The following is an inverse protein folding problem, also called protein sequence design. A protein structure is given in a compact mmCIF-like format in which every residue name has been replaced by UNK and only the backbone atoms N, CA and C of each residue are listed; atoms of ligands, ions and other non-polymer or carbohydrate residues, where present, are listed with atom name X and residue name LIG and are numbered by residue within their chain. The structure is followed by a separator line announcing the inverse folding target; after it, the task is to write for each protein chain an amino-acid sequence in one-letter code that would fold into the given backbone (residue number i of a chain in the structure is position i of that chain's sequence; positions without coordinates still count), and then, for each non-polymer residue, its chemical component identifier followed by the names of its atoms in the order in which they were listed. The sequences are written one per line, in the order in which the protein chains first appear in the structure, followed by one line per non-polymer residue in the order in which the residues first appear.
data_IF_717754612898
#
_entry.id   IF_717754612898
#
_cell.length_a   1.000
_cell.length_b   1.000
_cell.length_c   1.000
_cell.angle_alpha   90.00
_cell.angle_beta   90.00
_cell.angle_gamma   90.00
#
_symmetry.space_group_name_H-M   'P 1'
#
loop_
_entity.id
_entity.type
_entity.pdbx_description
1 polymer ?
#
# COMPACT_ATOMS: atom_id res chain seq x y z
N UNK A 1 15.78 10.53 39.34
CA UNK A 1 16.57 9.24 38.25
C UNK A 1 15.27 9.31 37.70
N UNK A 2 15.12 10.39 36.36
CA UNK A 2 13.97 9.70 35.08
C UNK A 2 14.50 10.12 34.01
N UNK A 3 14.90 9.17 33.40
CA UNK A 3 15.21 8.03 32.06
C UNK A 3 14.91 9.32 30.93
N UNK A 4 15.35 9.82 30.72
CA UNK A 4 15.31 10.16 28.66
C UNK A 4 15.48 9.70 28.33
N UNK A 5 14.79 8.49 27.62
CA UNK A 5 14.87 7.66 26.12
C UNK A 5 15.15 8.51 25.32
N UNK A 6 16.82 8.83 24.98
CA UNK A 6 17.51 9.15 23.62
C UNK A 6 17.71 8.30 22.75
N UNK A 7 16.41 7.65 21.75
CA UNK A 7 16.90 6.47 21.18
C UNK A 7 16.25 6.42 20.08
N UNK A 8 16.50 7.10 18.94
CA UNK A 8 15.74 8.50 17.82
C UNK A 8 16.83 9.11 17.48
N UNK A 9 18.39 9.43 17.55
CA UNK A 9 19.23 10.51 17.08
C UNK A 9 19.27 9.70 15.50
N UNK A 10 18.93 11.03 14.52
CA UNK A 10 19.03 11.21 13.16
C UNK A 10 19.71 12.10 12.69
N UNK A 11 20.90 11.83 12.83
CA UNK A 11 22.25 13.01 12.50
C UNK A 11 22.54 13.36 11.38
N UNK A 12 21.98 12.95 10.52
CA UNK A 12 21.78 13.16 9.17
C UNK A 12 20.94 13.83 8.62
N UNK A 13 20.97 15.19 8.15
CA UNK A 13 19.83 16.38 8.05
C UNK A 13 19.87 16.45 6.36
N UNK A 14 18.99 16.72 5.68
CA UNK A 14 18.99 17.71 4.07
C UNK A 14 18.74 18.82 4.55
N UNK A 15 19.63 19.52 3.80
CA UNK A 15 20.14 20.82 3.66
C UNK A 15 19.06 21.53 3.22
N UNK A 16 18.15 20.96 2.10
CA UNK A 16 16.97 21.62 1.52
C UNK A 16 15.67 21.55 1.95
N UNK A 17 15.41 20.83 3.46
CA UNK A 17 14.34 20.39 3.36
C UNK A 17 14.22 20.58 5.05
N UNK A 18 15.27 20.43 5.60
CA UNK A 18 15.48 19.87 7.12
C UNK A 18 15.35 18.60 7.68
N UNK A 19 14.49 17.71 6.72
CA UNK A 19 14.22 16.25 6.98
C UNK A 19 15.67 15.55 7.44
N UNK A 20 15.55 14.93 8.58
CA UNK A 20 16.44 13.82 9.42
C UNK A 20 16.29 12.56 8.96
N UNK A 21 17.12 11.85 8.95
CA UNK A 21 17.51 10.30 8.95
C UNK A 21 18.59 10.02 9.34
N UNK A 22 18.50 8.39 9.90
CA UNK A 22 18.87 7.66 10.83
C UNK A 22 20.52 7.28 10.41
N UNK A 23 20.66 7.38 8.84
CA UNK A 23 21.63 6.47 7.92
C UNK A 23 21.58 7.32 6.71
N UNK A 24 23.29 7.68 6.62
CA UNK A 24 23.65 8.23 5.15
C UNK A 24 23.35 8.31 3.74
N UNK A 25 23.10 7.31 4.07
CA UNK A 25 22.68 6.30 2.36
C UNK A 25 21.23 6.58 2.48
N UNK A 26 20.19 6.71 3.67
CA UNK A 26 19.03 7.32 3.76
C UNK A 26 19.00 8.82 3.27
N UNK A 27 20.11 9.72 3.59
CA UNK A 27 19.95 11.01 3.02
C UNK A 27 20.31 10.91 2.01
N UNK A 28 21.51 10.46 1.22
CA UNK A 28 21.46 10.21 0.19
C UNK A 28 20.21 10.02 -0.92
N UNK A 29 19.80 8.83 -0.78
CA UNK A 29 18.72 8.35 -1.15
C UNK A 29 17.86 9.21 -1.45
N UNK A 30 17.34 10.11 -0.42
CA UNK A 30 16.38 11.36 -0.18
C UNK A 30 16.80 12.26 -1.02
N UNK A 31 18.49 12.84 -1.60
CA UNK A 31 18.60 13.79 -1.93
C UNK A 31 18.18 13.70 -3.82
N UNK A 32 18.44 12.25 -4.45
CA UNK A 32 17.82 12.00 -5.25
C UNK A 32 17.05 12.34 -5.62
N UNK A 33 15.53 12.82 -5.05
CA UNK A 33 14.01 12.92 -4.73
C UNK A 33 14.37 14.26 -4.91
N UNK A 34 15.21 15.28 -4.40
CA UNK A 34 15.38 16.44 -4.91
C UNK A 34 15.20 16.87 -6.22
N UNK A 35 15.80 16.44 -7.20
CA UNK A 35 16.23 16.32 -8.61
C UNK A 35 15.93 15.43 -9.45
N UNK A 36 14.35 14.80 -9.01
CA UNK A 36 13.54 14.09 -9.74
C UNK A 36 14.58 12.71 -10.60
N UNK A 37 15.98 12.64 -10.11
CA UNK A 37 17.11 12.05 -10.96
C UNK A 37 16.31 9.97 -10.18
N UNK A 38 16.35 9.29 -11.16
CA UNK A 38 15.81 8.23 -10.46
C UNK A 38 16.71 7.18 -11.60
N UNK A 39 18.22 6.87 -11.04
CA UNK A 39 19.22 6.49 -11.16
C UNK A 39 18.96 4.85 -11.89
N UNK A 40 17.98 4.12 -10.93
CA UNK A 40 17.64 2.59 -11.22
C UNK A 40 16.64 2.49 -12.24
N UNK A 41 16.92 2.29 -13.23
CA UNK A 41 16.11 1.93 -14.60
C UNK A 41 15.35 0.32 -15.01
N UNK A 42 14.39 0.02 -14.81
CA UNK A 42 13.62 -1.62 -15.00
C UNK A 42 14.24 -1.52 -16.66
N UNK A 43 14.80 -3.10 -17.01
CA UNK A 43 15.00 -3.02 -18.15
C UNK A 43 13.84 -3.94 -19.16
N UNK A 44 13.11 -3.73 -18.54
CA UNK A 44 11.80 -4.80 -18.74
C UNK A 44 10.58 -3.63 -19.40
N UNK A 45 10.54 -2.28 -18.66
CA UNK A 45 9.29 -1.75 -19.10
C UNK A 45 9.75 -0.13 -19.01
N UNK A 46 10.80 0.18 -19.12
CA UNK A 46 11.62 1.45 -18.45
C UNK A 46 11.12 2.23 -17.77
N UNK A 47 11.10 1.37 -16.16
CA UNK A 47 9.98 2.09 -15.40
C UNK A 47 11.38 2.55 -14.58
N UNK A 48 11.46 3.77 -14.02
CA UNK A 48 12.63 4.13 -12.74
C UNK A 48 12.30 4.35 -11.45
N UNK A 49 13.77 4.09 -10.41
CA UNK A 49 13.10 4.34 -9.05
C UNK A 49 14.48 4.88 -8.99
N UNK A 50 14.36 5.45 -7.84
CA UNK A 50 15.31 6.08 -6.88
C UNK A 50 16.58 5.20 -6.00
N UNK A 51 15.73 3.68 -5.66
CA UNK A 51 16.84 3.51 -4.75
C UNK A 51 16.81 1.73 -5.49
N UNK A 52 18.28 0.97 -5.78
CA UNK A 52 18.36 -0.07 -6.03
C UNK A 52 17.01 -1.08 -5.74
N UNK A 53 17.33 -1.30 -4.53
CA UNK A 53 16.13 -2.83 -3.31
C UNK A 53 14.66 -1.75 -4.42
N UNK A 54 14.38 -0.86 -4.65
CA UNK A 54 13.11 -0.91 -5.38
C UNK A 54 12.81 -1.09 -6.52
N UNK A 55 13.79 -1.47 -7.62
CA UNK A 55 13.77 -1.87 -8.84
C UNK A 55 14.31 -3.02 -8.69
N UNK A 56 15.16 -4.22 -7.78
CA UNK A 56 14.94 -5.35 -7.71
C UNK A 56 13.69 -6.51 -7.25
N UNK A 57 12.42 -5.25 -6.34
CA UNK A 57 11.57 -5.61 -5.88
C UNK A 57 10.38 -5.52 -6.92
N UNK A 58 10.66 -4.65 -7.88
CA UNK A 58 10.12 -4.36 -8.83
C UNK A 58 9.88 -5.41 -10.10
N UNK A 59 11.35 -5.71 -10.36
CA UNK A 59 11.43 -6.90 -11.02
C UNK A 59 10.98 -7.81 -11.06
N UNK A 60 10.78 -8.25 -9.54
CA UNK A 60 10.28 -9.68 -9.19
C UNK A 60 8.74 -9.70 -10.12
N UNK A 61 7.67 -8.69 -9.96
CA UNK A 61 6.56 -8.48 -10.75
C UNK A 61 6.75 -8.96 -12.03
N UNK A 62 7.55 -8.76 -12.78
CA UNK A 62 7.93 -9.44 -14.33
C UNK A 62 8.23 -10.97 -14.32
N UNK A 63 9.08 -11.24 -13.16
CA UNK A 63 9.49 -12.35 -13.08
C UNK A 63 8.26 -13.68 -12.55
N UNK A 64 7.36 -13.00 -11.92
CA UNK A 64 6.45 -13.57 -11.24
C UNK A 64 7.30 -14.07 -10.00
N UNK A 65 8.15 -14.18 -9.14
CA UNK A 65 9.20 -14.57 -8.47
C UNK A 65 8.80 -14.03 -7.19
N UNK A 66 8.12 -15.16 -6.44
CA UNK A 66 7.72 -14.98 -4.72
C UNK A 66 8.04 -15.54 -4.10
N UNK A 67 9.54 -15.86 -3.64
CA UNK A 67 10.15 -16.31 -2.32
C UNK A 67 9.61 -16.77 -1.21
N UNK A 68 8.57 -16.42 -0.86
CA UNK A 68 7.82 -16.05 0.98
C UNK A 68 6.60 -16.70 0.75
N UNK A 69 6.86 -18.09 1.02
CA UNK A 69 5.72 -18.65 1.05
C UNK A 69 4.64 -18.45 2.51
N UNK A 70 3.57 -18.46 2.56
CA UNK A 70 2.54 -18.80 3.81
C UNK A 70 2.88 -20.30 4.25
N UNK A 71 2.99 -20.29 5.46
CA UNK A 71 3.13 -21.67 6.49
C UNK A 71 1.63 -22.41 6.62
N UNK A 72 0.74 -21.46 6.35
CA UNK A 72 -0.62 -21.95 6.32
C UNK A 72 -1.64 -21.95 4.80
N UNK A 73 -1.43 -21.43 4.16
CA UNK A 73 -1.66 -21.86 3.02
C UNK A 73 -0.66 -21.42 1.52
N UNK A 74 -0.86 -22.21 0.64
CA UNK A 74 -0.29 -21.69 -0.55
C UNK A 74 0.42 -20.42 -0.94
N UNK A 75 -0.09 -20.06 -0.89
CA UNK A 75 -0.26 -18.37 -0.89
C UNK A 75 1.35 -18.13 -0.77
N UNK A 76 2.26 -17.56 -2.23
CA UNK A 76 3.61 -16.99 -1.84
C UNK A 76 3.61 -15.28 -2.12
N UNK A 77 4.62 -14.85 -1.56
CA UNK A 77 4.82 -13.14 -1.65
C UNK A 77 5.91 -12.96 -1.96
N UNK A 78 6.32 -11.71 -3.00
CA UNK A 78 7.68 -10.79 -3.43
C UNK A 78 8.50 -10.51 -2.34
N UNK A 79 7.65 -9.74 -1.14
CA UNK A 79 8.08 -9.01 -0.03
C UNK A 79 7.71 -9.81 1.26
N UNK A 80 8.39 -9.98 1.97
CA UNK A 80 8.47 -9.96 4.05
C UNK A 80 6.91 -9.11 4.28
N UNK A 81 6.85 -7.69 3.91
CA UNK A 81 5.93 -6.87 4.74
C UNK A 81 4.74 -7.86 3.83
N UNK A 82 4.10 -7.90 2.52
CA UNK A 82 3.09 -8.21 1.76
C UNK A 82 2.77 -9.97 2.76
N UNK A 83 3.49 -10.64 3.27
CA UNK A 83 3.28 -11.81 3.87
C UNK A 83 3.16 -11.41 4.89
N UNK A 84 3.44 -10.83 6.31
CA UNK A 84 3.50 -10.59 7.15
C UNK A 84 1.51 -10.02 7.28
N UNK A 85 1.49 -8.71 6.44
CA UNK A 85 0.34 -8.59 6.53
C UNK A 85 -0.82 -9.68 5.86
N UNK A 86 -0.36 -10.32 5.63
CA UNK A 86 -1.28 -11.41 4.57
C UNK A 86 -1.51 -12.51 5.84
N UNK A 87 -1.05 -12.34 6.89
CA UNK A 87 -0.68 -13.79 8.06
C UNK A 87 -1.73 -12.66 9.33
N UNK A 88 -2.49 -11.48 9.13
CA UNK A 88 -3.46 -11.23 10.05
C UNK A 88 -4.65 -11.92 9.23
N UNK A 89 -4.81 -12.23 8.19
CA UNK A 89 -6.08 -13.00 7.87
C UNK A 89 -5.75 -14.54 8.35
N UNK A 90 -4.88 -15.40 8.73
CA UNK A 90 -4.75 -16.56 9.42
C UNK A 90 -5.26 -16.59 11.00
N UNK A 91 -4.60 -15.14 11.42
CA UNK A 91 -4.60 -14.98 13.14
C UNK A 91 -6.62 -14.88 13.14
N UNK A 92 -7.12 -14.54 12.38
CA UNK A 92 -8.80 -14.73 12.41
C UNK A 92 -9.13 -16.06 12.58
N UNK A 93 -8.54 -16.99 11.53
CA UNK A 93 -9.62 -18.23 11.35
C UNK A 93 -9.09 -19.01 13.13
N UNK A 94 -8.19 -18.64 13.63
CA UNK A 94 -8.21 -19.55 14.70
C UNK A 94 -9.39 -18.68 15.62
N UNK A 95 -9.95 -17.93 15.27
CA UNK A 95 -10.29 -16.57 16.34
C UNK A 95 -11.85 -16.06 15.41
N UNK A 96 -12.84 -17.10 15.30
CA UNK A 96 -14.28 -17.01 14.84
C UNK A 96 -14.96 -16.27 15.87
N UNK A 97 -14.77 -15.39 16.26
CA UNK A 97 -16.10 -14.61 16.61
C UNK A 97 -16.28 -12.78 15.80
N UNK A 98 -17.07 -12.63 14.73
CA UNK A 98 -17.23 -11.73 14.19
C UNK A 98 -17.26 -10.35 14.98
N UNK A 99 -16.21 -9.65 15.24
CA UNK A 99 -16.44 -8.13 15.54
C UNK A 99 -15.16 -7.16 16.00
N UNK A 100 -13.72 -8.19 15.14
CA UNK A 100 -12.48 -7.63 15.65
C UNK A 100 -11.71 -7.09 13.99
N UNK A 101 -12.10 -6.26 14.07
CA UNK A 101 -11.41 -4.89 13.10
C UNK A 101 -10.63 -3.97 14.08
N UNK A 102 -9.31 -3.71 13.79
CA UNK A 102 -9.19 -2.53 15.04
C UNK A 102 -9.63 -1.24 14.31
N UNK A 103 -9.89 -1.28 13.38
CA UNK A 103 -10.50 0.33 12.61
C UNK A 103 -12.13 0.20 12.64
N UNK A 104 -13.00 0.59 13.13
CA UNK A 104 -13.78 1.08 13.31
C UNK A 104 -15.27 1.96 12.10
N UNK A 105 -15.93 1.81 11.43
CA UNK A 105 -16.55 2.68 11.14
C UNK A 105 -17.46 3.91 12.41
N UNK A 106 -17.28 5.16 12.55
CA UNK A 106 -18.26 5.72 13.53
C UNK A 106 -19.78 5.67 13.20
N UNK A 107 -19.72 5.63 11.54
CA UNK A 107 -21.22 6.18 11.81
C UNK A 107 -22.27 4.77 11.66
N UNK A 108 -21.59 3.62 11.28
CA UNK A 108 -22.21 2.45 11.34
C UNK A 108 -21.80 1.28 12.84
N UNK A 109 -21.04 1.41 12.85
CA UNK A 109 -19.92 0.43 14.24
C UNK A 109 -19.18 -0.43 13.06
N UNK A 110 -19.28 -0.44 11.90
CA UNK A 110 -18.54 -1.98 10.78
C UNK A 110 -17.18 -1.38 11.43
N UNK A 111 -16.53 -2.88 11.37
CA UNK A 111 -15.35 -3.13 11.77
C UNK A 111 -14.34 -3.02 10.64
N UNK A 112 -13.19 -3.21 10.63
CA UNK A 112 -12.65 -3.21 9.02
C UNK A 112 -11.04 -3.69 9.98
N UNK A 113 -10.20 -4.21 9.03
CA UNK A 113 -9.12 -4.64 9.07
C UNK A 113 -7.54 -3.80 8.89
N UNK A 114 -8.22 -2.90 8.32
CA UNK A 114 -7.03 -1.92 7.60
C UNK A 114 -8.18 -0.52 7.32
N UNK A 115 -7.53 0.50 7.86
CA UNK A 115 -7.86 2.07 7.98
C UNK A 115 -8.37 2.99 6.55
N UNK A 116 -7.44 2.41 5.85
CA UNK A 116 -7.98 2.42 4.19
C UNK A 116 -8.85 1.64 3.94
N UNK A 117 -9.82 0.77 4.54
CA UNK A 117 -10.95 -0.12 3.84
C UNK A 117 -12.09 0.80 4.50
N UNK A 118 -11.72 1.28 6.07
CA UNK A 118 -13.17 2.42 6.56
C UNK A 118 -13.06 3.53 5.60
N UNK A 119 -12.22 4.11 5.16
CA UNK A 119 -11.81 5.51 4.48
C UNK A 119 -12.65 5.10 3.27
N UNK A 120 -12.42 3.89 2.42
CA UNK A 120 -13.06 3.76 1.78
C UNK A 120 -14.48 3.14 1.65
N UNK A 121 -15.02 2.84 2.84
CA UNK A 121 -16.20 2.63 3.14
C UNK A 121 -16.88 3.88 3.63
N UNK A 122 -16.50 4.60 3.94
CA UNK A 122 -16.89 6.22 3.79
C UNK A 122 -18.10 6.74 2.87
N UNK A 123 -17.51 6.07 1.61
CA UNK A 123 -18.48 6.69 0.37
C UNK A 123 -19.50 6.23 0.41
N UNK A 124 -20.33 5.24 1.22
CA UNK A 124 -21.46 4.24 1.14
C UNK A 124 -22.20 5.37 2.16
N UNK A 125 -21.33 6.14 3.24
CA UNK A 125 -22.32 6.92 4.16
C UNK A 125 -22.64 8.85 2.95
N UNK A 126 -21.65 8.61 2.36
CA UNK A 126 -21.34 10.43 1.91
C UNK A 126 -21.94 10.32 0.82
N UNK A 127 -22.19 9.21 0.02
CA UNK A 127 -23.61 9.02 -1.86
C UNK A 127 -22.21 9.50 -2.04
N UNK A 128 -21.19 9.62 -2.30
CA UNK A 128 -19.97 10.25 -3.66
C UNK A 128 -19.80 9.32 -4.39
N UNK A 129 -20.61 9.30 -5.62
CA UNK A 129 -20.58 8.46 -6.83
C UNK A 129 -19.96 9.30 -7.83
N UNK A 130 -18.29 9.41 -7.44
CA UNK A 130 -17.48 10.12 -8.42
C UNK A 130 -17.28 9.26 -10.00
N UNK A 131 -17.69 8.04 -10.26
CA UNK A 131 -17.23 7.36 -11.53
C UNK A 131 -18.50 7.38 -12.66
N UNK A 132 -18.19 7.88 -13.30
CA UNK A 132 -19.75 7.85 -13.93
C UNK A 132 -19.17 7.11 -15.16
N UNK A 133 -20.28 5.92 -16.14
CA UNK A 133 -19.93 5.78 -17.46
C UNK A 133 -20.27 6.41 -18.24
N UNK A 134 -19.79 6.65 -19.79
CA UNK A 134 -19.64 7.73 -20.87
C UNK A 134 -20.65 7.26 -21.40
N UNK A 135 -20.78 5.92 -21.62
CA UNK A 135 -21.91 5.16 -22.21
C UNK A 135 -23.61 5.41 -22.01
N UNK A 136 -23.41 4.57 -20.58
CA UNK A 136 -24.93 4.68 -19.95
C UNK A 136 -25.17 5.96 -18.89
N UNK A 137 -24.30 6.47 -18.39
CA UNK A 137 -24.31 7.31 -17.40
C UNK A 137 -24.43 7.53 -16.21
N UNK A 138 -24.26 5.53 -15.80
CA UNK A 138 -24.70 4.96 -14.77
C UNK A 138 -23.57 5.55 -13.64
N UNK A 139 -23.88 6.02 -12.16
CA UNK A 139 -22.96 6.31 -11.24
C UNK A 139 -22.21 5.07 -10.42
N UNK A 140 -21.02 5.42 -9.97
CA UNK A 140 -20.53 4.36 -9.06
C UNK A 140 -19.21 4.84 -8.05
N UNK A 141 -19.79 4.32 -7.17
CA UNK A 141 -19.08 4.98 -5.92
C UNK A 141 -17.27 4.04 -6.04
N UNK A 142 -16.88 3.27 -7.20
CA UNK A 142 -15.55 3.28 -7.20
C UNK A 142 -15.05 2.82 -8.82
N UNK A 143 -13.66 3.42 -9.05
CA UNK A 143 -13.60 2.85 -10.28
C UNK A 143 -13.69 1.87 -11.13
N UNK A 144 -13.43 0.73 -10.10
CA UNK A 144 -13.63 -0.76 -10.23
C UNK A 144 -14.62 -1.21 -10.77
N UNK A 145 -15.83 -0.56 -9.90
CA UNK A 145 -17.17 -1.12 -9.98
C UNK A 145 -17.55 -0.59 -11.86
N UNK A 146 -16.98 1.08 -12.06
CA UNK A 146 -17.30 1.18 -13.07
C UNK A 146 -16.74 -0.03 -14.60
N UNK A 147 -15.22 -0.19 -14.86
CA UNK A 147 -14.66 -1.10 -15.17
C UNK A 147 -15.37 -1.96 -15.10
N UNK A 148 -16.35 -2.84 -14.21
CA UNK A 148 -16.41 -3.90 -14.29
C UNK A 148 -17.93 -3.99 -15.18
N UNK A 149 -18.59 -2.59 -14.91
CA UNK A 149 -20.05 -2.62 -15.49
C UNK A 149 -19.63 -2.68 -16.74
N UNK A 150 -18.38 -1.64 -17.41
CA UNK A 150 -17.83 -1.63 -18.85
C UNK A 150 -18.01 -2.83 -19.38
N UNK A 151 -17.02 -3.55 -18.53
CA UNK A 151 -16.80 -5.15 -19.39
C UNK A 151 -17.76 -6.07 -19.85
N UNK A 152 -18.76 -5.88 -18.66
CA UNK A 152 -20.08 -6.83 -18.44
C UNK A 152 -21.11 -6.32 -19.38
N UNK A 153 -21.45 -5.11 -19.23
CA UNK A 153 -22.45 -4.48 -20.03
C UNK A 153 -22.60 -3.75 -21.34
N UNK A 154 -21.18 -3.04 -21.62
CA UNK A 154 -20.83 -2.60 -22.55
C UNK A 154 -19.58 -3.80 -23.46
N UNK A 155 -19.15 -4.34 -22.82
CA UNK A 155 -18.07 -5.71 -23.32
C UNK A 155 -16.88 -4.29 -24.02
N UNK A 156 -16.52 -3.69 -22.94
CA UNK A 156 -15.56 -2.75 -23.15
C UNK A 156 -14.43 -2.92 -22.15
#
# INVERSE_FOLDING_TARGET
KESQQQTGIKPFACGDCGRCFRLKSDLKGHMITHFDVKPFVCGLCGACFTRKQSLVWHVRFHTGEKLLSCDKCDKKFARKFYLQRHMQVHAKEKNVVSGKGDFACEECGRRFVRKLHVERHMVVHTGKKQFKCNICLKKFTRAEGLKNHKLKIHNI
#
